data_IF_153469682276
#
_entry.id   IF_153469682276
#
_cell.length_a   1.000
_cell.length_b   1.000
_cell.length_c   1.000
_cell.angle_alpha   90.00
_cell.angle_beta   90.00
_cell.angle_gamma   90.00
#
_symmetry.space_group_name_H-M   'P 1'
#
loop_
_entity.id
_entity.type
_entity.pdbx_description
1 polymer ?
#
# COMPACT_ATOMS: atom_id res chain seq x y z
N UNK A 1 -6.71 13.47 -27.95
CA UNK A 1 -7.36 13.00 -26.32
C UNK A 1 -6.68 11.84 -25.61
N UNK A 2 -6.42 10.42 -26.31
CA UNK A 2 -6.47 9.31 -26.02
C UNK A 2 -5.12 8.51 -25.42
N UNK A 3 -3.94 9.64 -25.87
CA UNK A 3 -2.49 9.79 -25.28
C UNK A 3 -2.49 10.67 -23.76
N UNK A 4 -3.05 11.65 -23.69
CA UNK A 4 -2.93 12.43 -22.76
C UNK A 4 -3.18 11.81 -21.33
N UNK A 5 -4.79 11.45 -21.46
CA UNK A 5 -5.33 10.73 -20.59
C UNK A 5 -4.65 9.40 -19.81
N UNK A 6 -3.32 8.64 -21.10
CA UNK A 6 -2.91 7.59 -20.42
C UNK A 6 -1.60 8.29 -19.83
N UNK A 7 -0.81 9.54 -20.20
CA UNK A 7 0.24 10.16 -19.54
C UNK A 7 -0.40 10.16 -17.93
N UNK A 8 -1.47 10.93 -17.89
CA UNK A 8 -2.14 11.32 -16.65
C UNK A 8 -2.25 10.42 -15.80
N UNK A 9 -3.00 9.39 -16.08
CA UNK A 9 -2.70 8.18 -15.46
C UNK A 9 -1.54 7.35 -15.21
N UNK A 10 -0.68 7.48 -15.85
CA UNK A 10 0.82 6.87 -15.37
C UNK A 10 0.97 7.83 -14.68
N UNK A 11 1.22 9.19 -14.75
CA UNK A 11 1.84 9.50 -13.79
C UNK A 11 0.96 10.04 -12.40
N UNK A 12 -0.43 9.63 -12.18
CA UNK A 12 -1.33 9.80 -11.18
C UNK A 12 -1.08 8.50 -10.39
N UNK A 13 -1.02 7.11 -11.19
CA UNK A 13 -0.59 5.46 -10.34
C UNK A 13 1.13 6.00 -9.51
N UNK A 14 1.63 6.59 -10.37
CA UNK A 14 3.32 6.43 -9.85
C UNK A 14 2.72 7.59 -8.23
N UNK A 15 2.37 8.50 -8.52
CA UNK A 15 1.99 9.22 -7.32
C UNK A 15 1.93 8.56 -5.98
N UNK A 16 0.48 7.54 -6.50
CA UNK A 16 -0.33 6.81 -5.82
C UNK A 16 0.74 5.66 -5.15
N UNK A 17 1.46 5.00 -5.92
CA UNK A 17 2.19 3.90 -5.22
C UNK A 17 3.29 4.26 -4.72
N UNK A 18 3.82 5.39 -4.98
CA UNK A 18 4.81 5.95 -3.95
C UNK A 18 4.49 6.23 -2.84
N UNK A 19 3.83 7.16 -2.52
CA UNK A 19 2.58 7.26 -1.52
C UNK A 19 2.25 5.82 -0.79
N UNK A 20 2.13 5.28 -1.18
CA UNK A 20 1.86 4.27 -0.63
C UNK A 20 2.59 3.60 -0.05
N UNK A 21 3.78 2.80 -0.78
CA UNK A 21 4.76 2.25 -0.56
C UNK A 21 5.57 3.09 0.80
N UNK A 22 5.45 4.74 0.78
CA UNK A 22 6.69 5.10 1.86
C UNK A 22 5.37 5.12 3.17
N UNK A 23 4.50 5.48 3.15
CA UNK A 23 3.43 5.36 4.20
C UNK A 23 3.12 3.60 4.84
N UNK A 24 3.21 2.86 4.21
CA UNK A 24 3.56 1.31 4.37
C UNK A 24 5.09 0.59 4.67
N UNK A 25 6.04 1.62 4.49
CA UNK A 25 7.49 1.17 5.11
C UNK A 25 7.10 1.83 6.28
N UNK A 26 6.61 3.77 6.63
CA UNK A 26 6.99 3.97 7.63
C UNK A 26 5.87 3.50 8.55
N UNK A 27 4.56 3.16 8.88
CA UNK A 27 4.22 2.51 9.45
C UNK A 27 4.58 1.20 9.99
N UNK A 28 5.09 0.18 9.23
CA UNK A 28 5.91 -1.28 9.53
C UNK A 28 6.92 -0.10 10.47
N UNK A 29 7.77 -0.02 9.62
CA UNK A 29 9.27 0.77 10.45
C UNK A 29 8.59 1.47 11.96
N UNK A 30 8.04 1.90 12.13
CA UNK A 30 7.75 2.81 13.47
C UNK A 30 7.01 1.53 14.00
N UNK A 31 5.79 0.54 13.80
CA UNK A 31 5.43 -0.69 14.42
C UNK A 31 6.68 -1.58 15.25
N UNK A 32 7.54 -1.59 14.08
CA UNK A 32 8.97 -2.96 14.84
C UNK A 32 9.47 -1.93 16.03
N UNK A 33 10.06 -0.58 15.52
CA UNK A 33 10.80 -0.23 16.16
C UNK A 33 10.23 0.11 17.67
N UNK A 34 8.90 0.72 17.64
CA UNK A 34 8.12 0.68 19.02
C UNK A 34 8.20 -0.24 19.89
N UNK A 35 7.98 -2.09 19.07
CA UNK A 35 7.76 -2.98 19.48
C UNK A 35 9.45 -3.69 20.50
N UNK A 36 10.06 -3.38 19.64
CA UNK A 36 11.13 -3.71 19.71
C UNK A 36 12.23 -2.81 21.32
N UNK A 37 11.85 -1.24 20.83
CA UNK A 37 12.77 -0.21 21.98
C UNK A 37 11.54 0.18 23.22
N UNK A 38 10.63 -0.07 22.76
CA UNK A 38 9.51 0.13 23.95
C UNK A 38 8.73 -0.78 24.46
N UNK A 39 8.04 -1.92 24.19
CA UNK A 39 6.85 -2.38 24.20
C UNK A 39 6.95 -3.89 23.11
N UNK A 40 7.42 -4.93 23.73
CA UNK A 40 7.61 -6.50 22.85
C UNK A 40 5.55 -6.43 22.56
N UNK A 41 5.58 -6.32 21.24
CA UNK A 41 4.50 -7.01 20.89
C UNK A 41 4.50 -8.08 20.30
N UNK A 42 3.53 -9.12 19.67
CA UNK A 42 3.39 -10.22 19.06
C UNK A 42 3.78 -9.86 17.73
N UNK A 43 4.79 -10.51 17.03
CA UNK A 43 5.64 -10.80 15.71
C UNK A 43 4.45 -11.30 14.79
N UNK A 44 3.98 -12.52 15.63
CA UNK A 44 3.27 -13.34 14.50
C UNK A 44 1.90 -12.79 14.36
N UNK A 45 1.00 -12.34 14.85
CA UNK A 45 -0.12 -11.47 15.31
C UNK A 45 0.49 -10.33 14.02
N UNK A 46 1.08 -9.56 14.31
CA UNK A 46 1.61 -8.63 12.74
C UNK A 46 1.69 -9.07 11.49
N UNK A 47 2.40 -10.37 11.66
CA UNK A 47 2.74 -10.56 9.93
C UNK A 47 1.56 -11.08 9.82
N UNK A 48 0.68 -11.94 10.13
CA UNK A 48 -0.72 -12.68 9.99
C UNK A 48 -1.77 -11.64 9.06
N UNK A 49 -1.81 -10.48 10.34
CA UNK A 49 -2.75 -9.91 9.91
C UNK A 49 -2.66 -8.61 8.57
N UNK A 50 -1.01 -7.99 8.40
CA UNK A 50 -0.44 -7.39 7.97
C UNK A 50 -0.28 -8.39 6.06
N UNK A 51 -0.67 -9.41 6.43
CA UNK A 51 0.08 -9.93 5.31
C UNK A 51 -1.40 -9.81 3.92
N UNK A 52 -2.44 -9.79 4.18
CA UNK A 52 -3.43 -9.16 2.93
C UNK A 52 -2.78 -8.27 2.83
N UNK A 53 -2.62 -6.95 3.84
CA UNK A 53 -2.70 -5.86 3.12
C UNK A 53 -0.86 -5.79 2.24
N UNK A 54 -0.20 -6.40 2.27
CA UNK A 54 1.12 -6.89 1.76
C UNK A 54 0.98 -7.37 0.18
N UNK A 55 -0.08 -8.36 0.27
CA UNK A 55 -0.83 -8.52 -0.95
C UNK A 55 -1.54 -7.78 -2.13
N UNK A 56 -2.14 -7.25 -1.08
CA UNK A 56 -3.46 -6.05 -1.75
C UNK A 56 -2.05 -4.86 -2.75
N UNK A 57 -1.27 -4.33 -1.91
CA UNK A 57 -0.23 -3.58 -2.70
C UNK A 57 0.72 -4.53 -3.49
N UNK A 58 1.10 -5.59 -3.37
CA UNK A 58 2.12 -6.30 -4.25
C UNK A 58 0.94 -6.19 -5.68
N UNK A 59 -0.56 -6.63 -5.54
CA UNK A 59 -0.65 -6.70 -6.64
C UNK A 59 -1.57 -5.33 -7.17
N UNK A 60 -1.42 -3.96 -6.49
CA UNK A 60 -2.00 -2.85 -7.16
C UNK A 60 -0.28 -2.44 -7.41
N UNK A 61 0.67 -2.70 -7.15
CA UNK A 61 2.14 -2.42 -7.78
C UNK A 61 2.10 -3.03 -8.80
N UNK A 62 1.90 -4.09 -9.43
CA UNK A 62 2.13 -5.01 -10.45
C UNK A 62 1.17 -4.63 -11.33
N UNK A 63 0.06 -4.57 -10.87
CA UNK A 63 -0.97 -3.92 -12.35
C UNK A 63 -0.81 -2.69 -12.66
N UNK A 64 -0.54 -1.65 -11.50
CA UNK A 64 -1.21 0.10 -12.01
C UNK A 64 0.83 0.15 -12.01
N UNK A 65 1.73 -0.12 -11.60
CA UNK A 65 2.83 0.83 -12.49
C UNK A 65 3.10 0.53 -13.83
N UNK A 66 3.09 2.14 -13.95
CA UNK A 66 3.37 2.24 -15.56
C UNK A 66 4.84 1.60 -16.42
N UNK A 67 4.99 1.13 -17.29
CA UNK A 67 5.87 0.28 -18.15
C UNK A 67 6.17 0.98 -19.72
N UNK A 68 7.04 1.60 -19.42
CA UNK A 68 8.42 2.26 -20.26
C UNK A 68 9.01 1.42 -21.31
N UNK A 69 8.96 1.92 -22.50
CA UNK A 69 9.83 0.93 -23.67
C UNK A 69 11.31 1.69 -23.23
N UNK A 70 12.22 0.22 -23.33
CA UNK A 70 13.55 1.10 -23.07
C UNK A 70 14.33 1.87 -23.84
N UNK A 71 14.24 1.73 -25.06
CA UNK A 71 15.02 2.21 -26.37
C UNK A 71 14.35 3.22 -25.92
N UNK A 72 12.73 4.01 -26.77
CA UNK A 72 12.30 5.11 -26.91
C UNK A 72 11.66 5.79 -25.66
N UNK A 73 11.68 5.14 -23.94
CA UNK A 73 11.27 5.99 -23.21
C UNK A 73 9.84 6.40 -23.35
N UNK A 74 8.97 5.65 -24.82
CA UNK A 74 8.02 5.78 -24.73
C UNK A 74 7.12 5.30 -23.72
N UNK A 75 6.06 5.75 -23.03
CA UNK A 75 4.68 4.97 -22.30
C UNK A 75 4.38 3.76 -23.41
N UNK A 76 4.75 2.45 -22.63
CA UNK A 76 3.90 1.51 -23.38
C UNK A 76 2.88 0.82 -22.42
N UNK A 77 2.73 0.84 -21.37
CA UNK A 77 1.34 1.13 -20.64
C UNK A 77 1.12 1.76 -19.81
N UNK A 78 0.00 2.45 -18.94
CA UNK A 78 -0.39 3.24 -18.31
C UNK A 78 -0.31 2.33 -16.95
N UNK A 79 -0.65 0.90 -16.75
CA UNK A 79 -1.07 0.16 -15.79
C UNK A 79 -2.06 0.50 -15.69
N UNK A 80 -3.30 -0.64 -14.58
CA UNK A 80 -4.75 -0.38 -14.79
C UNK A 80 -4.50 0.92 -13.51
N UNK A 81 -6.16 0.97 -13.64
CA UNK A 81 -6.47 2.68 -13.06
C UNK A 81 -6.15 2.11 -11.45
N UNK A 82 -5.77 2.97 -11.02
CA UNK A 82 -5.71 2.49 -9.07
C UNK A 82 -6.77 3.62 -8.62
N UNK A 83 -7.54 3.99 -9.49
CA UNK A 83 -9.03 5.42 -8.57
C UNK A 83 -10.42 4.23 -9.10
N UNK A 84 -9.85 3.25 -9.64
CA UNK A 84 -11.43 2.15 -10.33
C UNK A 84 -12.20 1.50 -9.43
N UNK A 85 -13.35 1.67 -9.36
CA UNK A 85 -14.39 1.69 -8.49
C UNK A 85 -13.89 -0.11 -8.12
N UNK A 86 -14.49 -0.64 -7.33
CA UNK A 86 -14.59 -2.38 -7.10
C UNK A 86 -13.28 -2.84 -6.16
N UNK A 87 -12.59 -3.62 -6.84
CA UNK A 87 -11.69 -4.66 -6.54
C UNK A 87 -10.41 -3.79 -5.75
N UNK A 88 -10.14 -2.92 -6.68
CA UNK A 88 -8.73 -1.78 -6.40
C UNK A 88 -9.27 -1.10 -4.76
N UNK A 89 -10.40 -0.59 -5.25
CA UNK A 89 -10.93 0.58 -4.30
C UNK A 89 -11.12 -0.42 -2.69
N UNK A 90 -11.35 -2.17 -2.69
CA UNK A 90 -11.15 -3.00 -1.48
C UNK A 90 -9.82 -3.32 -1.20
N UNK A 91 -8.87 -3.13 -2.12
CA UNK A 91 -7.55 -3.78 -1.36
C UNK A 91 -6.97 -2.36 -1.08
N UNK A 92 -7.13 -0.83 -1.20
CA UNK A 92 -7.32 0.29 -0.24
C UNK A 92 -7.94 0.48 0.70
N UNK A 93 -9.03 -0.13 0.81
CA UNK A 93 -9.56 -0.46 2.34
C UNK A 93 -8.71 -1.50 3.32
N UNK A 94 -8.30 -2.60 2.51
CA UNK A 94 -7.83 -3.57 2.99
C UNK A 94 -6.13 -2.60 3.77
N UNK A 95 -5.47 -2.21 3.12
CA UNK A 95 -4.46 -1.46 3.54
C UNK A 95 -4.72 -0.34 4.22
N UNK A 96 -5.99 0.46 4.00
CA UNK A 96 -5.94 1.55 5.39
C UNK A 96 -6.69 0.66 6.62
N UNK A 97 -6.95 -0.30 6.61
CA UNK A 97 -7.62 -0.55 8.10
C UNK A 97 -6.37 -1.45 8.74
N UNK A 98 -5.33 -1.86 8.00
CA UNK A 98 -4.84 -2.53 8.40
C UNK A 98 -3.15 -1.43 9.03
N UNK A 99 -3.42 -0.56 8.27
CA UNK A 99 -2.55 0.93 8.78
C UNK A 99 -2.82 1.29 10.07
N UNK A 100 -4.49 1.26 10.23
CA UNK A 100 -5.55 1.73 11.35
C UNK A 100 -5.39 1.15 12.65
N UNK A 101 -5.28 -0.59 12.12
CA UNK A 101 -4.96 -1.19 13.21
C UNK A 101 -3.62 -1.36 13.74
N UNK A 102 -2.72 -0.96 13.27
CA UNK A 102 -1.18 -0.55 13.43
C UNK A 102 -0.87 0.30 14.39
N UNK A 103 -1.86 1.26 14.17
CA UNK A 103 -1.75 2.64 14.63
C UNK A 103 -2.49 2.26 16.14
N UNK A 104 -3.32 1.83 16.28
CA UNK A 104 -4.38 1.27 17.38
C UNK A 104 -3.83 0.46 17.83
N UNK A 105 -2.73 -0.50 17.64
CA UNK A 105 -1.83 -1.31 18.42
C UNK A 105 -0.22 -0.79 19.15
N UNK A 106 -0.26 0.43 18.19
CA UNK A 106 0.81 1.08 19.12
C UNK A 106 0.32 2.49 20.39
N UNK A 107 -0.92 2.21 20.05
CA UNK A 107 -1.23 3.94 20.63
C UNK A 107 -2.43 2.32 22.01
N UNK A 108 -2.99 1.39 21.78
CA UNK A 108 -4.10 0.71 23.12
C UNK A 108 -3.61 -0.76 23.37
N UNK A 109 -2.27 -1.26 22.55
CA UNK A 109 -1.75 -2.68 22.95
C UNK A 109 -2.57 -3.27 22.05
N UNK A 110 -2.53 -4.57 22.56
CA UNK A 110 -3.18 -5.90 21.80
C UNK A 110 -4.49 -5.49 21.55
N UNK A 111 -5.00 -5.04 22.51
CA UNK A 111 -6.67 -4.56 22.08
C UNK A 111 -7.35 -3.91 20.65
N UNK A 112 -5.74 -3.03 20.06
CA UNK A 112 -5.87 -2.68 18.78
C UNK A 112 -5.96 -3.16 17.92
N UNK A 113 -5.90 -4.59 17.96
CA UNK A 113 -5.76 -5.81 16.78
C UNK A 113 -7.43 -5.74 15.93
N UNK A 114 -8.08 -5.36 17.27
CA UNK A 114 -9.68 -5.60 17.22
C UNK A 114 -10.27 -4.59 16.08
N UNK A 115 -9.60 -4.07 15.59
CA UNK A 115 -10.09 -2.75 14.49
C UNK A 115 -9.52 -3.23 13.22
N UNK A 116 -9.08 -4.78 13.21
CA UNK A 116 -8.75 -5.25 11.74
C UNK A 116 -10.12 -5.94 11.83
#
# INVERSE_FOLDING_TARGET
MAQKAKKDRAKANISTLNTLHITALSLNAAFILFSLLIRRRSFLTYAVLSLPSLIAEFILETTGRPKYDATTKALKSAGEDLAAEGLTEYMFDVIWVTWASLVAVVVCGNWGWLVW
#
